data_IF_751223532810
#
_entry.id   IF_751223532810
#
_cell.length_a   1.000
_cell.length_b   1.000
_cell.length_c   1.000
_cell.angle_alpha   90.00
_cell.angle_beta   90.00
_cell.angle_gamma   90.00
#
_symmetry.space_group_name_H-M   'P 1'
#
loop_
_entity.id
_entity.type
_entity.pdbx_description
1 polymer ?
#
# COMPACT_ATOMS: atom_id res chain seq x y z
N UNK A 1 -13.63 4.69 34.25
CA UNK A 1 -13.30 5.20 33.34
C UNK A 1 -14.01 4.31 32.08
N UNK A 2 -14.90 4.89 31.49
CA UNK A 2 -15.74 4.04 30.11
C UNK A 2 -14.59 4.01 28.67
N UNK A 3 -13.94 2.69 28.73
CA UNK A 3 -13.22 3.11 27.09
C UNK A 3 -13.42 3.42 26.28
N UNK A 4 -15.03 3.90 25.87
CA UNK A 4 -15.77 4.94 24.62
C UNK A 4 -15.13 6.17 24.52
N UNK A 5 -14.49 6.33 25.66
CA UNK A 5 -14.14 8.25 25.81
C UNK A 5 -13.33 8.21 25.73
N UNK A 6 -11.90 7.47 25.20
CA UNK A 6 -10.64 7.44 25.22
C UNK A 6 -10.42 8.79 23.87
N UNK A 7 -10.10 10.05 23.88
CA UNK A 7 -9.80 10.68 22.65
C UNK A 7 -9.55 10.38 21.75
N UNK A 8 -10.17 10.44 20.54
CA UNK A 8 -9.78 10.02 19.47
C UNK A 8 -8.03 10.10 18.99
N UNK A 9 -7.17 11.03 19.53
CA UNK A 9 -6.24 11.29 19.40
C UNK A 9 -5.19 10.25 20.38
N UNK A 10 -6.05 9.11 20.91
CA UNK A 10 -5.26 8.05 21.58
C UNK A 10 -5.21 6.82 20.57
N UNK A 11 -6.16 6.66 19.54
CA UNK A 11 -6.49 5.95 18.52
C UNK A 11 -5.42 6.48 17.13
N UNK A 12 -4.80 7.22 17.19
CA UNK A 12 -3.85 7.67 16.09
C UNK A 12 -2.47 6.08 16.23
N UNK A 13 -2.88 5.47 15.43
CA UNK A 13 -2.02 4.27 15.32
C UNK A 13 -0.25 5.49 14.71
N UNK A 14 0.09 5.20 15.08
CA UNK A 14 1.91 6.33 14.95
C UNK A 14 2.23 5.26 14.24
N UNK A 15 2.07 5.71 12.77
CA UNK A 15 2.81 5.20 11.65
C UNK A 15 4.03 4.54 11.92
N UNK A 16 4.89 5.02 12.25
CA UNK A 16 6.21 4.41 12.54
C UNK A 16 6.06 3.13 13.35
N UNK A 17 4.75 2.66 14.40
CA UNK A 17 4.70 1.87 14.79
C UNK A 17 3.97 0.37 14.46
N UNK A 18 3.37 0.91 12.85
CA UNK A 18 2.83 0.02 12.57
C UNK A 18 3.51 -0.86 11.29
N UNK A 19 4.07 -2.31 11.60
CA UNK A 19 4.86 -2.97 11.06
C UNK A 19 4.28 -3.44 9.67
N UNK A 20 3.05 -3.60 9.75
CA UNK A 20 1.97 -3.90 8.45
C UNK A 20 2.05 -2.57 7.49
N UNK A 21 1.69 -1.13 8.06
CA UNK A 21 1.38 -0.23 7.27
C UNK A 21 2.54 0.28 6.79
N UNK A 22 3.75 0.21 7.02
CA UNK A 22 5.62 0.37 7.57
C UNK A 22 5.72 -0.52 5.82
N UNK A 23 5.33 -1.85 5.95
CA UNK A 23 5.44 -2.73 4.75
C UNK A 23 4.39 -2.47 3.54
N UNK A 24 3.17 -2.07 3.77
CA UNK A 24 2.76 -1.47 2.74
C UNK A 24 3.27 -0.23 2.16
N UNK A 25 3.51 0.79 2.70
CA UNK A 25 4.26 1.82 2.36
C UNK A 25 5.56 1.12 1.21
N UNK A 26 6.18 0.68 1.61
CA UNK A 26 7.26 0.37 1.10
C UNK A 26 6.94 -0.77 0.00
N UNK A 27 6.09 -1.72 0.16
CA UNK A 27 5.57 -2.05 -1.36
C UNK A 27 4.82 -1.53 -2.25
N UNK A 28 4.03 -0.05 -1.72
CA UNK A 28 3.75 0.59 -2.75
C UNK A 28 4.29 1.89 -3.24
N UNK A 29 5.81 2.15 -3.11
CA UNK A 29 7.34 2.86 -3.49
C UNK A 29 7.89 2.09 -3.81
N UNK A 30 8.10 0.79 -3.92
CA UNK A 30 8.81 -0.29 -5.06
C UNK A 30 7.75 -0.27 -6.16
N UNK A 31 6.64 -0.67 -6.17
CA UNK A 31 5.65 -0.70 -7.36
C UNK A 31 5.45 0.59 -7.95
N UNK A 32 5.76 1.47 -7.70
CA UNK A 32 5.62 2.71 -8.62
C UNK A 32 6.95 2.94 -8.97
N UNK A 33 8.39 2.63 -8.74
CA UNK A 33 8.98 2.60 -8.97
C UNK A 33 9.76 1.43 -9.62
N UNK A 34 8.93 0.50 -9.88
CA UNK A 34 9.23 -0.54 -11.40
C UNK A 34 8.01 -0.41 -12.43
N UNK A 35 6.94 0.20 -12.09
CA UNK A 35 5.48 0.84 -12.76
C UNK A 35 6.75 2.14 -13.68
N UNK A 36 7.68 3.35 -13.45
CA UNK A 36 8.28 4.47 -13.56
C UNK A 36 9.52 3.61 -14.56
N UNK A 37 10.38 2.79 -14.28
CA UNK A 37 11.49 2.24 -14.98
C UNK A 37 10.72 0.98 -16.27
N UNK A 38 9.74 0.45 -15.66
CA UNK A 38 8.98 0.04 -17.04
C UNK A 38 8.55 0.96 -17.88
N UNK A 39 7.94 2.35 -17.41
CA UNK A 39 7.89 3.03 -18.99
C UNK A 39 9.03 3.89 -19.28
N UNK A 40 10.33 3.46 -19.18
CA UNK A 40 11.42 4.42 -18.92
C UNK A 40 11.37 6.11 -19.04
N UNK A 41 10.85 6.23 -17.51
CA UNK A 41 11.07 7.33 -16.80
C UNK A 41 11.88 7.67 -15.66
N UNK A 42 12.35 8.65 -15.94
CA UNK A 42 13.35 9.20 -14.97
C UNK A 42 12.44 9.25 -13.29
N UNK A 43 13.26 9.11 -11.79
CA UNK A 43 12.92 9.64 -10.79
C UNK A 43 12.66 11.30 -11.20
N UNK A 44 13.05 11.98 -12.04
CA UNK A 44 13.14 13.72 -12.14
C UNK A 44 12.05 13.79 -12.89
N UNK A 45 11.62 13.22 -13.86
CA UNK A 45 10.36 13.22 -14.74
C UNK A 45 8.60 12.56 -13.98
N UNK A 46 9.27 11.52 -13.24
CA UNK A 46 7.94 11.66 -12.78
C UNK A 46 7.85 12.57 -11.42
N UNK A 47 8.58 13.17 -10.54
CA UNK A 47 8.53 14.52 -9.55
C UNK A 47 8.54 15.57 -10.37
N UNK A 48 8.70 16.21 -11.82
CA UNK A 48 7.99 17.23 -12.43
C UNK A 48 7.07 16.45 -12.36
N UNK A 49 6.14 15.96 -12.97
CA UNK A 49 4.79 15.54 -13.43
C UNK A 49 3.88 15.54 -12.03
N UNK A 50 4.19 14.87 -10.97
CA UNK A 50 3.32 15.03 -9.86
C UNK A 50 3.43 16.55 -9.04
N UNK A 51 4.24 17.09 -9.56
CA UNK A 51 4.81 18.26 -8.73
C UNK A 51 5.87 18.31 -7.08
N UNK A 52 6.76 17.16 -7.16
CA UNK A 52 7.05 16.90 -6.13
C UNK A 52 8.82 17.13 -6.22
N UNK A 53 9.40 16.65 -5.04
CA UNK A 53 11.46 16.91 -5.27
C UNK A 53 11.11 15.67 -5.83
N UNK A 54 12.86 15.57 -6.32
CA UNK A 54 13.30 13.98 -6.62
C UNK A 54 13.38 13.61 -5.68
N UNK A 55 14.02 14.29 -4.37
CA UNK A 55 14.54 13.53 -2.93
C UNK A 55 12.90 13.05 -2.07
N UNK A 56 12.16 13.70 -2.23
CA UNK A 56 10.94 13.32 -1.84
C UNK A 56 10.63 12.04 -2.43
N UNK A 57 10.42 11.86 -4.12
CA UNK A 57 9.99 10.84 -4.72
C UNK A 57 11.23 9.37 -4.26
N UNK A 58 12.38 10.07 -4.44
CA UNK A 58 13.21 8.69 -3.83
C UNK A 58 12.74 8.46 -2.49
N UNK A 59 12.60 8.63 -1.62
CA UNK A 59 12.26 8.40 -0.30
C UNK A 59 10.59 7.87 0.02
N UNK A 60 9.78 8.12 -1.32
CA UNK A 60 8.52 7.70 -1.35
C UNK A 60 8.79 6.31 -1.99
N UNK A 61 9.82 6.00 -2.97
CA UNK A 61 9.95 4.93 -3.94
C UNK A 61 11.02 3.38 -3.11
N UNK A 62 11.59 4.34 -1.88
CA UNK A 62 12.27 3.78 -1.05
C UNK A 62 11.30 3.17 0.42
N UNK A 63 10.28 3.77 0.11
CA UNK A 63 9.47 3.62 1.37
C UNK A 63 10.12 4.01 2.65
N UNK A 64 11.09 4.84 2.47
CA UNK A 64 12.18 5.50 3.94
C UNK A 64 11.34 7.17 4.77
N UNK A 65 11.80 7.43 5.44
CA UNK A 65 11.19 8.78 6.23
C UNK A 65 10.15 9.15 5.54
N UNK A 66 9.01 8.33 4.98
CA UNK A 66 7.38 9.04 4.65
C UNK A 66 6.24 8.85 5.70
N UNK A 67 5.78 9.54 6.68
CA UNK A 67 4.81 9.29 7.13
C UNK A 67 3.35 9.15 6.60
N UNK A 68 3.03 9.29 5.58
CA UNK A 68 2.25 8.95 4.63
C UNK A 68 2.05 9.68 3.18
N UNK A 69 1.56 9.39 2.29
CA UNK A 69 1.23 9.92 0.90
C UNK A 69 0.22 10.60 1.01
N UNK A 70 -0.34 11.93 0.36
CA UNK A 70 -1.49 12.59 0.03
C UNK A 70 -2.48 11.80 -0.90
N UNK A 71 -3.33 11.83 -0.81
CA UNK A 71 -4.57 11.01 -2.16
C UNK A 71 -4.06 11.62 -3.35
N UNK A 72 -3.60 13.09 -3.15
CA UNK A 72 -3.03 13.98 -4.39
C UNK A 72 -2.13 13.75 -5.14
N UNK A 73 -0.97 13.41 -4.91
CA UNK A 73 0.50 12.71 -4.94
C UNK A 73 -0.06 11.37 -5.63
N UNK A 74 -0.99 10.27 -4.91
CA UNK A 74 -1.44 9.01 -5.68
C UNK A 74 -1.96 9.22 -6.71
N UNK A 75 -2.65 10.17 -6.59
CA UNK A 75 -3.92 10.04 -8.28
C UNK A 75 -2.74 10.99 -9.30
N UNK A 76 -2.01 12.02 -8.90
CA UNK A 76 -0.82 12.74 -10.40
C UNK A 76 -0.13 11.14 -10.63
N UNK A 77 0.15 10.57 -9.91
CA UNK A 77 1.46 9.49 -9.97
C UNK A 77 0.36 8.42 -10.85
N UNK A 78 -0.64 8.44 -10.67
CA UNK A 78 -1.50 7.57 -11.51
C UNK A 78 -2.05 8.20 -12.95
N UNK A 79 -2.24 9.36 -12.98
CA UNK A 79 -2.05 10.43 -13.81
C UNK A 79 -1.23 10.00 -15.38
N UNK A 80 0.16 10.30 -14.19
CA UNK A 80 1.62 10.15 -14.99
C UNK A 80 1.98 9.09 -15.72
N UNK A 81 1.00 7.67 -15.00
CA UNK A 81 1.66 6.51 -15.51
C UNK A 81 0.67 6.59 -16.55
N UNK A 82 -0.62 6.85 -16.95
CA UNK A 82 -2.09 6.40 -17.55
C UNK A 82 -2.65 5.58 -16.89
N UNK A 83 -2.76 4.96 -15.61
CA UNK A 83 -2.98 4.21 -15.53
C UNK A 83 -4.48 4.62 -14.18
N UNK A 84 -5.55 3.37 -13.85
CA UNK A 84 -6.43 4.17 -12.84
C UNK A 84 -5.35 3.78 -11.52
N UNK A 85 -5.99 5.16 -10.80
CA UNK A 85 -5.25 4.88 -8.80
C UNK A 85 -5.52 3.22 -8.19
N UNK A 86 -6.78 2.63 -8.68
CA UNK A 86 -7.01 1.42 -8.14
C UNK A 86 -5.87 0.27 -8.22
N UNK A 87 -5.56 0.41 -9.66
CA UNK A 87 -4.49 -0.21 -10.32
C UNK A 87 -2.66 -0.17 -9.07
N UNK A 88 -2.43 0.88 -8.86
CA UNK A 88 -1.89 1.69 -8.31
C UNK A 88 -1.54 0.91 -6.73
N UNK A 89 -2.75 1.21 -6.08
CA UNK A 89 -2.71 0.84 -4.74
C UNK A 89 -3.25 -0.80 -4.37
N UNK A 90 -3.54 -1.17 -5.49
CA UNK A 90 -3.72 -2.66 -5.27
C UNK A 90 -2.42 -3.24 -4.96
N UNK A 91 -2.04 -3.67 -3.96
CA UNK A 91 -0.81 -4.33 -3.36
C UNK A 91 -1.30 -6.12 -3.82
N UNK A 92 -0.45 -6.75 -4.63
CA UNK A 92 -1.24 -8.29 -4.56
C UNK A 92 0.07 -8.76 -3.93
N UNK A 93 -0.12 -10.03 -3.73
CA UNK A 93 0.70 -11.02 -2.61
C UNK A 93 1.72 -11.14 -4.11
N UNK A 94 1.90 -11.36 -4.99
CA UNK A 94 3.55 -10.84 -5.70
C UNK A 94 4.12 -9.95 -5.69
N UNK A 95 2.99 -8.57 -5.21
CA UNK A 95 4.08 -7.30 -5.16
C UNK A 95 4.70 -7.16 -3.48
N UNK A 96 3.82 -7.86 -2.61
CA UNK A 96 4.71 -8.12 -1.27
C UNK A 96 5.87 -9.35 -1.52
N UNK A 97 5.90 -10.29 -2.10
CA UNK A 97 7.20 -11.36 -2.39
C UNK A 97 8.04 -10.44 -2.95
N UNK A 98 7.91 -9.62 -3.85
CA UNK A 98 8.94 -8.70 -4.97
C UNK A 98 9.66 -7.69 -3.80
N UNK A 99 8.89 -7.23 -3.00
CA UNK A 99 9.51 -5.84 -1.48
C UNK A 99 10.73 -6.53 -0.83
N UNK A 100 10.70 -7.41 -0.27
CA UNK A 100 11.46 -8.22 0.78
C UNK A 100 11.08 -8.97 1.59
N UNK A 101 12.34 -10.09 1.51
CA UNK A 101 12.24 -11.10 2.56
C UNK A 101 12.28 -10.77 3.94
N UNK A 102 12.59 -9.87 4.46
CA UNK A 102 12.23 -9.32 5.90
C UNK A 102 11.22 -9.80 6.65
N UNK A 103 10.15 -9.54 5.67
CA UNK A 103 8.34 -8.96 6.07
C UNK A 103 7.51 -10.30 5.10
N UNK A 104 8.72 -11.89 5.63
CA UNK A 104 7.81 -12.67 5.28
C UNK A 104 6.92 -13.48 6.58
N UNK A 105 6.39 -12.68 7.61
CA UNK A 105 6.34 -12.65 8.94
C UNK A 105 4.15 -12.08 8.24
N UNK A 106 4.46 -10.86 7.88
CA UNK A 106 3.74 -10.02 7.45
C UNK A 106 2.87 -10.79 6.01
N UNK A 107 3.46 -11.41 5.44
CA UNK A 107 2.99 -12.04 4.11
C UNK A 107 2.29 -13.45 4.64
N UNK A 108 2.22 -13.92 5.39
CA UNK A 108 1.96 -14.59 5.99
C UNK A 108 1.04 -14.61 6.37
N UNK A 109 1.00 -13.85 7.29
CA UNK A 109 -0.28 -13.09 7.95
C UNK A 109 -1.58 -12.29 6.79
N UNK A 110 -1.06 -11.92 5.65
CA UNK A 110 -2.25 -11.46 4.58
C UNK A 110 -2.63 -12.45 3.68
N UNK A 111 -1.76 -13.77 3.47
CA UNK A 111 -2.25 -15.18 3.29
C UNK A 111 -3.17 -15.59 3.77
N UNK A 112 -2.89 -15.69 5.40
CA UNK A 112 -3.98 -16.27 5.90
C UNK A 112 -4.95 -15.28 6.31
N UNK A 113 -5.25 -14.24 6.22
CA UNK A 113 -6.53 -12.83 5.85
C UNK A 113 -6.91 -13.69 4.73
N UNK A 114 -6.42 -13.53 3.88
CA UNK A 114 -7.42 -13.70 2.40
C UNK A 114 -7.48 -15.15 2.38
N UNK A 115 -6.81 -16.14 2.63
CA UNK A 115 -7.40 -17.62 2.82
C UNK A 115 -9.03 -17.74 3.83
N UNK A 116 -8.58 -16.80 4.89
CA UNK A 116 -10.26 -17.02 6.03
C UNK A 116 -11.30 -16.13 4.68
N UNK A 117 -10.93 -14.82 4.63
CA UNK A 117 -11.58 -14.05 3.44
C UNK A 117 -12.39 -15.15 2.50
N UNK A 118 -11.78 -15.51 2.15
CA UNK A 118 -12.04 -16.71 0.51
C UNK A 118 -13.40 -17.59 1.12
N UNK A 119 -12.72 -18.40 2.58
CA UNK A 119 -13.42 -19.12 2.98
C UNK A 119 -14.97 -18.59 3.28
N UNK A 120 -14.95 -17.38 4.31
CA UNK A 120 -16.22 -17.00 4.57
C UNK A 120 -16.76 -16.71 3.58
N UNK A 121 -16.68 -16.31 2.50
CA UNK A 121 -17.35 -16.09 0.85
C UNK A 121 -17.99 -17.07 0.25
N UNK A 122 -17.20 -18.40 0.66
CA UNK A 122 -17.32 -19.39 -0.04
C UNK A 122 -18.31 -20.30 0.82
N UNK A 123 -18.39 -20.34 2.04
CA UNK A 123 -19.23 -20.55 3.33
C UNK A 123 -20.87 -19.83 2.93
N UNK A 124 -21.01 -18.59 2.93
CA UNK A 124 -21.94 -17.49 2.24
C UNK A 124 -22.62 -17.81 1.46
N UNK A 125 -21.77 -18.56 0.23
CA UNK A 125 -22.37 -18.76 -1.06
C UNK A 125 -22.99 -19.73 -0.81
N UNK A 126 -22.61 -21.30 -0.31
CA UNK A 126 -22.96 -22.79 -0.04
C UNK A 126 -24.21 -21.76 0.75
N UNK A 127 -24.62 -21.24 1.85
CA UNK A 127 -25.78 -20.77 2.61
C UNK A 127 -26.94 -20.20 1.84
N UNK A 128 -26.41 -19.96 0.74
CA UNK A 128 -27.65 -19.13 0.05
C UNK A 128 -27.93 -19.92 -0.85
N UNK A 129 -26.98 -21.22 -1.54
CA UNK A 129 -28.10 -22.53 -2.42
C UNK A 129 -29.06 -23.20 -2.32
N UNK A 130 -28.50 -22.95 -0.52
CA UNK A 130 -29.49 -24.39 0.10
C UNK A 130 -30.87 -23.98 0.79
N UNK A 131 -31.42 -22.57 0.12
CA UNK A 131 -32.54 -22.32 -0.14
C UNK A 131 -33.07 -22.28 -1.22
#
# INVERSE_FOLDING_TARGET
MNPSTAPLTELRINTYEDPLLQHQYVCLGHKIANIRVSLNMSQHQLARHVGISRSYLSKLECGTGISGMSLEILFKIAQAFQIDVGQLVRLRIVDYKSCNAHLTSHYKRLEFLNHTKNQTVNNLRKKTQVN
#
